data_IF_412209590209
#
_entry.id   IF_412209590209
#
_cell.length_a   1.000
_cell.length_b   1.000
_cell.length_c   1.000
_cell.angle_alpha   90.00
_cell.angle_beta   90.00
_cell.angle_gamma   90.00
#
_symmetry.space_group_name_H-M   'P 1'
#
loop_
_entity.id
_entity.type
_entity.pdbx_description
1 polymer ?
#
# COMPACT_ATOMS: atom_id res chain seq x y z
N UNK A 1 19.42 6.05 -8.67
CA UNK A 1 18.23 6.00 -7.98
C UNK A 1 17.81 4.80 -8.93
N UNK A 2 16.05 4.47 -8.13
CA UNK A 2 15.41 3.43 -8.99
C UNK A 2 14.10 4.25 -9.31
N UNK A 3 13.70 4.37 -11.17
CA UNK A 3 12.59 4.98 -11.16
C UNK A 3 11.25 4.88 -10.47
N UNK A 4 10.53 5.63 -10.21
CA UNK A 4 9.18 5.46 -9.20
C UNK A 4 8.24 5.25 -10.38
N UNK A 5 7.00 4.35 -10.40
CA UNK A 5 6.09 3.62 -11.03
C UNK A 5 5.93 4.34 -12.35
N UNK A 6 5.50 5.89 -11.81
CA UNK A 6 5.11 6.47 -13.20
C UNK A 6 6.55 7.59 -14.07
N UNK A 7 7.59 6.42 -13.46
CA UNK A 7 8.86 7.01 -14.28
C UNK A 7 9.52 8.33 -14.24
N UNK A 8 9.31 9.22 -13.62
CA UNK A 8 9.65 10.91 -13.89
C UNK A 8 10.60 11.10 -12.53
N UNK A 9 10.09 10.35 -11.64
CA UNK A 9 10.51 10.72 -10.27
C UNK A 9 11.74 9.51 -9.16
N UNK A 10 12.03 9.67 -8.81
CA UNK A 10 13.24 7.98 -8.19
C UNK A 10 12.18 7.93 -6.79
N UNK A 11 12.43 6.50 -6.52
CA UNK A 11 11.74 5.54 -5.29
C UNK A 11 12.57 6.31 -4.14
N UNK A 12 11.91 7.16 -2.87
CA UNK A 12 12.53 7.23 -1.85
C UNK A 12 12.42 6.17 -0.61
N UNK A 13 13.11 5.08 -0.56
CA UNK A 13 13.30 4.28 0.25
C UNK A 13 13.48 4.71 1.79
N UNK A 14 12.82 4.37 3.04
CA UNK A 14 13.61 4.44 4.21
C UNK A 14 14.83 3.51 4.41
N UNK A 15 16.31 4.60 4.86
CA UNK A 15 17.68 3.86 4.94
C UNK A 15 18.03 4.35 6.54
N UNK A 16 18.67 3.52 7.60
CA UNK A 16 19.24 3.59 8.83
C UNK A 16 20.61 3.59 8.38
N UNK A 17 21.11 4.82 8.94
CA UNK A 17 22.57 5.29 8.96
C UNK A 17 23.08 5.33 10.42
N UNK A 18 24.54 4.75 10.53
CA UNK A 18 25.01 4.51 11.43
C UNK A 18 26.03 5.64 11.42
N UNK A 19 26.36 6.60 11.99
CA UNK A 19 27.45 7.18 11.69
C UNK A 19 28.82 7.45 12.54
N UNK A 20 28.67 5.96 13.47
CA UNK A 20 29.97 5.50 13.94
C UNK A 20 30.84 5.10 12.95
N UNK A 21 30.05 4.38 11.45
CA UNK A 21 31.22 3.61 11.07
C UNK A 21 30.80 4.01 9.23
N UNK A 22 30.18 4.88 9.12
CA UNK A 22 28.97 5.54 7.98
C UNK A 22 28.57 4.16 7.12
N UNK A 23 27.96 3.31 7.70
CA UNK A 23 27.26 1.97 7.26
C UNK A 23 26.18 2.66 6.99
N UNK A 24 25.29 2.08 5.99
CA UNK A 24 24.01 2.86 5.00
C UNK A 24 22.81 1.30 5.37
N UNK A 25 21.89 0.71 5.72
CA UNK A 25 21.19 0.20 5.72
C UNK A 25 19.73 0.60 4.97
N UNK A 26 19.33 0.10 3.99
CA UNK A 26 17.85 0.17 3.79
C UNK A 26 16.93 -0.56 4.35
N UNK A 27 15.65 -0.27 4.76
CA UNK A 27 14.83 -0.52 5.88
C UNK A 27 13.25 -1.11 4.92
N UNK A 28 13.22 -0.24 4.07
CA UNK A 28 11.73 -0.25 2.81
C UNK A 28 12.25 -0.67 1.76
N UNK A 29 11.74 -1.67 0.45
CA UNK A 29 11.43 -2.34 -0.61
C UNK A 29 10.65 -1.83 -1.34
N UNK A 30 9.55 -1.31 -0.81
CA UNK A 30 8.58 -0.52 -1.46
C UNK A 30 9.02 0.09 -2.83
N UNK A 31 8.17 -0.14 -4.11
CA UNK A 31 8.50 0.40 -5.24
C UNK A 31 7.80 1.95 -5.55
N UNK A 32 7.47 1.96 -4.55
CA UNK A 32 6.82 3.28 -4.46
C UNK A 32 7.30 4.34 -3.10
N UNK A 33 7.19 5.53 -2.67
CA UNK A 33 7.88 6.35 -2.32
C UNK A 33 7.70 6.36 -0.92
N UNK A 34 8.09 6.21 0.17
CA UNK A 34 8.22 6.45 1.57
C UNK A 34 8.90 8.05 1.85
N UNK A 35 7.90 8.62 2.81
CA UNK A 35 8.13 10.04 3.43
C UNK A 35 8.19 10.50 4.56
N UNK A 36 9.05 11.33 5.54
CA UNK A 36 8.97 11.69 6.33
C UNK A 36 8.77 10.74 7.55
N UNK A 37 10.00 10.13 8.05
CA UNK A 37 9.97 9.51 8.83
C UNK A 37 10.10 10.48 10.50
N UNK A 38 9.71 9.46 11.56
CA UNK A 38 9.89 10.32 12.63
C UNK A 38 10.09 8.83 13.89
N UNK A 39 10.49 9.23 15.12
CA UNK A 39 10.46 8.06 16.03
C UNK A 39 9.20 8.51 17.05
N UNK A 40 8.50 7.35 17.17
CA UNK A 40 7.37 7.52 17.96
C UNK A 40 7.88 7.41 19.66
N UNK A 41 6.89 7.15 20.58
CA UNK A 41 7.28 7.45 21.71
C UNK A 41 7.85 6.08 22.75
N UNK A 42 7.21 5.16 21.91
CA UNK A 42 7.47 4.10 21.85
C UNK A 42 8.57 3.36 21.10
N UNK A 43 9.53 3.92 21.03
CA UNK A 43 10.96 3.62 20.00
C UNK A 43 10.57 3.33 18.24
N UNK A 44 9.15 3.36 17.85
CA UNK A 44 9.14 2.80 16.71
C UNK A 44 9.19 3.75 15.66
N UNK A 45 9.03 3.86 14.71
CA UNK A 45 9.82 4.65 13.38
C UNK A 45 8.30 4.66 13.05
N UNK A 46 7.61 5.76 12.49
CA UNK A 46 6.51 6.42 12.11
C UNK A 46 6.65 6.79 10.41
N UNK A 47 6.26 6.61 9.92
CA UNK A 47 6.27 7.49 8.09
C UNK A 47 4.59 7.21 7.39
N UNK A 48 5.33 8.36 6.16
CA UNK A 48 4.05 8.04 5.03
C UNK A 48 4.66 7.07 4.04
N UNK A 49 3.46 6.10 3.76
CA UNK A 49 4.08 5.01 2.62
C UNK A 49 2.57 5.62 1.53
N UNK A 50 3.32 5.45 0.38
CA UNK A 50 2.18 5.79 -1.18
C UNK A 50 2.14 4.78 -1.65
N UNK A 51 1.14 3.94 -1.78
CA UNK A 51 1.12 2.85 -2.59
C UNK A 51 0.54 3.39 -4.31
N UNK A 52 0.86 2.96 -5.11
CA UNK A 52 0.58 3.32 -6.49
C UNK A 52 0.65 2.15 -6.80
N UNK A 53 -0.46 1.11 -7.11
CA UNK A 53 -0.62 -0.13 -7.37
C UNK A 53 -2.01 -0.79 -8.03
N UNK A 54 -2.34 -1.65 -7.20
CA UNK A 54 -3.91 -1.76 -7.94
C UNK A 54 -4.51 -0.74 -6.68
N UNK A 55 -4.97 -0.04 -6.06
CA UNK A 55 -5.04 0.83 -5.59
C UNK A 55 -5.30 1.74 -5.79
N UNK A 56 -6.45 2.64 -5.77
CA UNK A 56 -6.58 4.20 -6.50
C UNK A 56 -5.50 5.25 -5.95
N UNK A 57 -4.81 5.60 -6.60
CA UNK A 57 -3.60 6.44 -6.09
C UNK A 57 -3.98 7.43 -6.15
N UNK A 58 -4.86 8.13 -6.15
CA UNK A 58 -5.11 9.42 -5.43
C UNK A 58 -5.19 9.74 -3.97
N UNK A 59 -5.80 8.65 -3.13
CA UNK A 59 -5.76 8.45 -1.94
C UNK A 59 -5.11 7.55 -1.37
N UNK A 60 -4.26 6.84 -1.95
CA UNK A 60 -3.43 5.85 -1.20
C UNK A 60 -2.24 6.27 -0.67
N UNK A 61 -2.08 7.73 0.20
CA UNK A 61 -0.81 7.71 1.35
C UNK A 61 -1.40 7.71 2.58
N UNK A 62 -0.80 7.08 3.37
CA UNK A 62 -1.56 6.50 4.53
C UNK A 62 0.00 6.70 5.48
N UNK A 63 -0.51 6.53 6.55
CA UNK A 63 0.91 6.26 7.86
C UNK A 63 0.97 5.16 7.80
N UNK A 64 2.41 4.79 8.05
CA UNK A 64 2.74 3.46 8.57
C UNK A 64 3.38 3.36 9.95
N UNK A 65 3.71 2.37 10.61
CA UNK A 65 5.28 2.31 11.33
C UNK A 65 5.43 0.61 11.45
N UNK A 66 6.87 0.95 11.52
CA UNK A 66 8.03 -0.01 11.60
C UNK A 66 8.96 0.26 13.04
N UNK A 67 9.45 -1.43 13.24
CA UNK A 67 10.82 -1.42 14.22
C UNK A 67 11.70 -0.60 13.80
N UNK A 68 13.09 0.12 14.22
CA UNK A 68 13.92 0.71 13.88
C UNK A 68 14.94 -0.18 12.85
N UNK A 69 14.89 -1.42 12.71
CA UNK A 69 15.50 -2.59 12.29
C UNK A 69 14.59 -2.74 10.68
N UNK A 70 13.46 -1.98 10.80
CA UNK A 70 12.74 -2.48 9.56
C UNK A 70 11.87 -3.40 9.55
N UNK A 71 11.62 -4.15 10.95
CA UNK A 71 10.93 -5.62 10.85
C UNK A 71 9.65 -5.17 11.35
N UNK A 72 7.96 -5.75 11.31
CA UNK A 72 7.03 -5.50 11.78
C UNK A 72 6.42 -4.05 11.10
N UNK A 73 6.35 -4.29 9.62
CA UNK A 73 5.90 -3.11 8.93
C UNK A 73 4.23 -3.10 8.95
N UNK A 74 3.80 -2.12 9.64
CA UNK A 74 2.36 -1.71 9.97
C UNK A 74 1.60 -1.20 9.46
N UNK A 75 0.33 -0.54 8.81
CA UNK A 75 -0.25 0.30 8.48
C UNK A 75 -0.62 1.08 10.18
N UNK A 76 -0.43 2.49 10.11
CA UNK A 76 -1.39 2.94 11.67
C UNK A 76 -2.39 3.57 11.22
N UNK A 77 -2.83 4.26 10.23
CA UNK A 77 -3.76 5.20 10.00
C UNK A 77 -3.67 5.45 8.44
N UNK A 78 -5.01 5.33 7.86
CA UNK A 78 -5.81 5.44 6.72
C UNK A 78 -5.46 4.55 5.59
N UNK A 79 -5.07 3.35 5.66
CA UNK A 79 -5.00 2.06 4.43
C UNK A 79 -6.95 1.58 4.89
N UNK A 80 -6.86 1.26 3.23
CA UNK A 80 -8.01 0.74 3.55
C UNK A 80 -9.59 1.76 3.61
N UNK A 81 -9.37 2.93 3.12
CA UNK A 81 -10.31 4.01 3.09
C UNK A 81 -9.78 5.77 2.52
N UNK A 82 -10.37 5.50 1.99
CA UNK A 82 -10.52 7.39 0.87
C UNK A 82 -9.76 8.00 1.87
N UNK A 83 -10.61 8.53 2.78
CA UNK A 83 -9.95 10.07 3.97
C UNK A 83 -9.31 9.35 4.78
N UNK A 84 -8.43 10.23 5.05
CA UNK A 84 -7.62 11.30 4.65
C UNK A 84 -6.99 11.68 3.35
N UNK A 85 -7.52 10.92 2.08
CA UNK A 85 -6.58 11.27 1.42
C UNK A 85 -5.14 10.97 0.91
N UNK A 86 -4.62 11.93 1.61
CA UNK A 86 -2.77 12.30 1.84
C UNK A 86 -2.46 12.65 3.42
N UNK A 87 -1.79 11.80 3.66
CA UNK A 87 -1.40 12.25 5.28
C UNK A 87 0.30 11.94 5.20
N UNK A 88 0.48 13.69 5.84
CA UNK A 88 1.78 14.15 6.04
C UNK A 88 2.56 14.56 6.78
N UNK A 89 3.46 14.44 7.32
CA UNK A 89 4.58 14.90 8.31
C UNK A 89 3.85 14.83 9.60
N UNK A 90 3.31 13.18 9.80
CA UNK A 90 2.69 12.75 10.88
C UNK A 90 3.85 12.89 11.91
N UNK A 91 3.33 12.96 13.44
CA UNK A 91 4.38 13.57 14.63
C UNK A 91 3.76 13.28 16.07
N UNK A 92 4.33 11.96 16.70
CA UNK A 92 3.76 11.51 18.01
C UNK A 92 3.15 12.83 18.93
N UNK A 93 2.24 12.74 19.49
CA UNK A 93 2.41 13.75 20.85
C UNK A 93 3.13 13.55 22.07
N UNK A 94 3.28 14.42 22.86
CA UNK A 94 4.32 13.99 23.50
C UNK A 94 3.63 13.18 24.50
N UNK A 95 4.00 12.13 24.90
CA UNK A 95 2.85 11.56 26.24
C UNK A 95 2.04 10.35 26.36
N UNK A 96 1.62 10.53 24.96
CA UNK A 96 1.00 9.63 23.95
C UNK A 96 1.15 8.49 23.84
N UNK A 97 0.75 7.17 24.02
CA UNK A 97 1.08 5.61 23.44
C UNK A 97 0.36 5.58 22.01
N UNK A 98 -0.74 6.36 21.52
CA UNK A 98 -1.56 6.41 20.37
C UNK A 98 -1.64 7.80 19.35
N UNK A 99 -1.49 8.91 19.81
CA UNK A 99 -1.78 10.13 19.04
C UNK A 99 -1.03 10.86 18.47
N UNK A 100 -1.15 11.15 17.41
CA UNK A 100 -0.10 11.72 16.45
C UNK A 100 -1.43 13.34 15.82
N UNK A 101 -0.73 14.43 15.69
CA UNK A 101 -0.55 15.28 14.85
C UNK A 101 0.32 14.88 13.24
N UNK A 102 -0.73 15.25 12.38
CA UNK A 102 -0.51 15.35 11.10
C UNK A 102 -1.30 16.15 9.90
N UNK A 103 -0.97 16.37 8.58
CA UNK A 103 -1.38 17.06 7.91
C UNK A 103 -2.10 16.53 6.66
N UNK A 104 -3.60 16.89 6.17
CA UNK A 104 -3.88 15.87 5.54
C UNK A 104 -4.21 16.79 3.93
N UNK A 105 -3.80 16.31 3.09
CA UNK A 105 -3.46 16.95 1.59
C UNK A 105 -4.36 16.21 0.67
N UNK A 106 -4.16 16.93 -0.71
CA UNK A 106 -4.87 16.28 -1.60
C UNK A 106 -3.43 15.51 -2.24
N UNK A 107 -4.02 14.94 -3.72
CA UNK A 107 -2.42 13.86 -4.99
C UNK A 107 -2.18 15.68 -5.90
N UNK A 108 -3.09 16.24 -6.40
CA UNK A 108 -2.80 16.84 -7.29
C UNK A 108 -3.37 18.09 -6.67
N UNK A 109 -2.38 19.44 -7.25
CA UNK A 109 -3.15 20.95 -6.84
C UNK A 109 -1.53 21.14 -5.59
N UNK A 110 -2.23 21.68 -4.53
CA UNK A 110 -1.02 22.03 -3.15
C UNK A 110 -0.29 21.16 -3.03
N UNK A 111 0.49 21.06 -2.69
CA UNK A 111 1.51 19.53 -2.42
C UNK A 111 1.86 19.50 -1.37
N UNK A 112 1.67 18.56 -0.45
CA UNK A 112 2.03 18.31 0.94
C UNK A 112 1.52 19.54 2.05
N UNK A 113 0.83 20.34 1.42
CA UNK A 113 0.24 21.41 2.61
C UNK A 113 -1.31 21.01 2.59
N UNK A 114 -1.57 21.62 3.78
CA UNK A 114 -3.16 21.26 4.26
C UNK A 114 -3.52 21.70 5.47
N UNK A 115 -4.59 20.93 5.60
CA UNK A 115 -5.56 20.62 6.63
C UNK A 115 -4.50 20.28 8.28
N UNK A 116 -4.50 20.84 9.12
CA UNK A 116 -3.93 20.69 10.61
C UNK A 116 -4.53 19.84 11.26
N UNK A 117 -4.54 18.53 11.41
CA UNK A 117 -5.70 17.25 12.28
C UNK A 117 -4.61 16.58 13.07
N UNK A 118 -5.49 16.21 14.19
CA UNK A 118 -5.37 15.22 15.40
C UNK A 118 -5.98 14.26 15.28
N UNK A 119 -4.83 12.94 15.53
CA UNK A 119 -5.36 11.72 15.10
C UNK A 119 -5.33 10.91 16.43
N UNK A 120 -6.41 9.59 16.74
CA UNK A 120 -5.69 8.79 17.74
C UNK A 120 -6.18 7.62 16.82
N UNK A 121 -5.53 6.75 16.78
CA UNK A 121 -5.49 4.96 15.97
C UNK A 121 -6.45 4.08 16.46
N UNK A 122 -5.85 4.57 18.47
CA UNK A 122 -6.80 3.42 19.06
C UNK A 122 -8.17 4.20 19.59
N UNK A 123 -8.99 4.67 18.66
CA UNK A 123 -10.33 4.81 18.53
C UNK A 123 -10.97 4.36 17.09
N UNK A 124 -10.18 4.70 16.01
CA UNK A 124 -10.18 3.78 14.52
C UNK A 124 -9.12 4.23 13.75
N UNK A 125 -8.99 3.44 12.75
CA UNK A 125 -7.64 3.28 11.67
C UNK A 125 -8.04 3.89 10.38
N UNK A 126 -9.06 3.76 10.26
CA UNK A 126 -9.65 4.25 8.95
C UNK A 126 -10.56 5.78 9.15
N UNK A 127 -11.05 6.01 7.69
CA UNK A 127 -11.83 7.83 8.01
C UNK A 127 -11.82 8.35 8.92
N UNK A 128 -12.88 9.48 8.99
CA UNK A 128 -12.54 10.41 10.13
C UNK A 128 -12.88 9.67 11.79
N UNK A 129 -13.33 8.79 11.78
CA UNK A 129 -13.63 8.06 13.28
C UNK A 129 -12.27 8.24 14.20
N UNK A 130 -11.36 8.12 13.61
CA UNK A 130 -10.13 8.15 14.52
C UNK A 130 -9.60 9.49 14.54
N UNK A 131 -10.10 10.66 13.80
CA UNK A 131 -9.78 11.72 13.88
C UNK A 131 -10.47 12.57 15.42
N UNK A 132 -9.30 13.32 15.97
CA UNK A 132 -9.97 13.88 17.09
C UNK A 132 -10.72 15.21 16.81
N UNK A 133 -9.61 16.27 16.21
CA UNK A 133 -9.79 17.91 16.09
C UNK A 133 -9.06 17.98 14.78
N UNK A 134 -9.38 19.11 13.81
CA UNK A 134 -9.05 20.08 12.90
C UNK A 134 -8.39 21.09 13.74
N UNK A 135 -7.14 21.76 13.50
CA UNK A 135 -6.87 23.10 14.28
C UNK A 135 -6.63 24.39 13.18
N UNK A 136 -7.05 25.19 13.17
CA UNK A 136 -7.72 25.98 14.38
C UNK A 136 -9.22 25.82 14.23
N UNK A 137 -9.67 25.09 14.49
CA UNK A 137 -11.43 24.60 14.04
C UNK A 137 -12.19 23.34 15.21
N UNK A 138 -11.81 23.58 16.24
CA UNK A 138 -12.04 22.72 17.16
C UNK A 138 -13.76 22.34 17.56
N UNK A 139 -14.83 23.01 17.18
CA UNK A 139 -15.69 22.68 16.80
C UNK A 139 -16.60 22.58 15.57
N UNK A 140 -15.62 22.50 14.99
CA UNK A 140 -16.04 21.60 13.24
C UNK A 140 -15.92 20.11 13.43
N UNK A 141 -16.82 19.86 12.64
CA UNK A 141 -17.26 18.33 12.23
C UNK A 141 -16.31 18.55 11.27
N UNK A 142 -15.66 17.21 11.52
CA UNK A 142 -14.78 16.16 10.54
C UNK A 142 -15.45 15.70 9.27
N UNK A 143 -15.33 16.11 8.22
CA UNK A 143 -16.46 15.39 6.90
C UNK A 143 -15.59 14.70 6.04
N UNK A 144 -15.78 13.36 5.95
CA UNK A 144 -14.82 12.56 5.33
C UNK A 144 -15.21 12.54 3.61
N UNK A 145 -14.29 14.27 3.11
CA UNK A 145 -14.54 14.55 1.58
C UNK A 145 -13.87 13.60 0.58
N UNK A 146 -14.09 13.34 -0.11
CA UNK A 146 -13.14 12.48 -1.39
C UNK A 146 -13.29 13.64 -2.22
N UNK A 147 -11.79 14.05 -2.49
CA UNK A 147 -11.32 15.14 -4.08
C UNK A 147 -10.06 14.85 -4.01
N UNK A 148 -9.41 14.29 -4.92
CA UNK A 148 -8.42 14.60 -5.61
C UNK A 148 -7.57 16.10 -4.78
N UNK A 149 -7.92 17.14 -5.88
CA UNK A 149 -7.66 18.55 -4.55
C UNK A 149 -8.45 19.02 -3.71
N UNK A 150 -8.37 18.32 -2.59
CA UNK A 150 -8.56 18.75 -1.45
C UNK A 150 -8.65 19.87 -0.96
N UNK A 151 -7.45 20.43 -0.61
CA UNK A 151 -7.15 21.45 -0.47
C UNK A 151 -6.89 22.81 -1.10
N UNK A 152 -7.25 22.46 -2.16
CA UNK A 152 -6.74 23.98 -3.26
C UNK A 152 -7.93 24.69 -3.15
N UNK A 153 -7.17 26.13 -2.74
CA UNK A 153 -8.26 27.49 -2.31
C UNK A 153 -8.78 27.23 -0.51
N UNK A 154 -8.41 25.97 0.09
CA UNK A 154 -8.64 26.14 1.46
C UNK A 154 -7.09 26.65 2.44
N UNK A 155 -8.12 27.58 3.10
CA UNK A 155 -6.79 28.20 4.28
C UNK A 155 -7.49 28.24 5.50
N UNK A 156 -6.34 28.44 6.57
CA UNK A 156 -5.05 28.01 6.48
C UNK A 156 -4.24 26.96 6.06
N UNK A 157 -3.65 27.07 5.71
CA UNK A 157 -2.56 25.57 5.10
C UNK A 157 -1.75 25.44 5.98
N UNK A 158 -1.04 24.18 6.77
CA UNK A 158 0.34 23.80 6.99
C UNK A 158 0.92 22.96 6.85
N UNK A 159 2.24 22.89 7.29
CA UNK A 159 3.26 21.86 6.86
C UNK A 159 3.60 21.89 8.18
N UNK A 160 4.87 20.74 8.47
CA UNK A 160 5.85 20.21 9.35
C UNK A 160 5.21 20.83 10.52
N UNK A 161 4.34 20.00 11.14
CA UNK A 161 4.10 20.53 11.93
C UNK A 161 5.03 19.80 13.51
N UNK A 162 5.29 20.74 14.67
CA UNK A 162 5.95 20.17 15.63
C UNK A 162 5.46 20.53 16.82
N UNK A 163 4.85 19.02 17.72
CA UNK A 163 4.62 18.87 18.94
C UNK A 163 4.88 19.40 20.39
N UNK A 164 5.02 20.54 21.34
CA UNK A 164 5.49 20.92 22.02
C UNK A 164 5.10 20.03 23.15
N UNK A 165 3.88 20.10 23.25
CA UNK A 165 2.64 19.16 24.25
C UNK A 165 1.59 18.09 23.46
N UNK A 166 0.79 17.57 24.55
CA UNK A 166 -0.15 17.08 23.73
C UNK A 166 -1.41 18.33 23.18
N UNK A 167 -1.21 19.51 23.55
CA UNK A 167 -1.74 20.85 23.47
C UNK A 167 -1.34 21.86 22.29
N UNK A 168 0.28 22.20 22.43
CA UNK A 168 0.69 23.19 21.90
C UNK A 168 1.44 22.57 20.64
N UNK A 169 1.81 23.67 19.34
CA UNK A 169 1.92 22.78 18.50
C UNK A 169 2.99 24.23 17.38
N UNK A 170 4.41 24.12 17.51
CA UNK A 170 4.98 24.80 15.96
C UNK A 170 4.39 23.80 15.01
N UNK A 171 4.25 24.86 14.05
CA UNK A 171 3.86 24.81 12.57
C UNK A 171 4.04 25.93 11.61
N UNK A 172 4.49 25.51 10.88
CA UNK A 172 4.49 26.68 9.06
C UNK A 172 3.13 26.24 8.79
N UNK A 173 2.93 27.65 8.43
CA UNK A 173 1.53 28.29 8.04
C UNK A 173 1.18 29.57 7.03
N UNK A 174 0.61 28.70 6.53
CA UNK A 174 0.22 30.18 5.13
C UNK A 174 -1.28 30.62 5.23
N UNK A 175 -1.45 31.11 6.52
CA UNK A 175 -3.07 31.87 6.56
C UNK A 175 -4.29 31.82 5.46
N UNK A 176 -3.94 32.71 4.14
CA UNK A 176 -4.30 32.68 2.81
C UNK A 176 -3.52 32.80 2.27
N UNK A 177 -3.93 33.16 0.36
CA UNK A 177 -3.49 32.83 -0.51
C UNK A 177 -2.08 34.46 -0.79
N UNK A 178 -2.10 35.18 -0.16
CA UNK A 178 -1.44 36.49 -0.05
C UNK A 178 -0.46 36.40 1.12
N UNK A 179 -0.78 35.47 1.95
CA UNK A 179 0.35 35.37 3.15
C UNK A 179 1.73 34.72 2.79
N UNK A 180 2.36 35.17 3.38
CA UNK A 180 3.82 34.58 3.77
C UNK A 180 3.97 33.09 4.38
N UNK A 181 4.40 32.27 3.98
CA UNK A 181 4.75 30.97 5.10
C UNK A 181 5.52 31.23 6.14
N UNK A 182 4.81 31.49 7.40
CA UNK A 182 5.53 31.60 8.59
C UNK A 182 5.48 30.74 9.62
N UNK A 183 6.23 30.45 10.83
CA UNK A 183 6.32 29.73 12.21
C UNK A 183 5.28 30.50 13.00
N UNK A 184 4.52 29.83 13.46
CA UNK A 184 2.94 29.98 14.16
C UNK A 184 3.33 28.56 15.39
N UNK A 185 2.88 29.53 16.47
CA UNK A 185 2.03 28.54 17.97
C UNK A 185 0.36 28.23 17.48
N UNK A 186 0.05 27.26 17.37
CA UNK A 186 -0.99 26.87 17.42
C UNK A 186 -1.54 26.04 18.45
N UNK A 187 -2.47 25.85 19.19
CA UNK A 187 -3.03 24.93 20.45
C UNK A 187 -4.58 24.16 19.95
N UNK A 188 -4.92 23.44 20.66
CA UNK A 188 -5.96 22.89 20.80
C UNK A 188 -7.37 23.70 21.02
N UNK A 189 -6.97 25.12 21.49
CA UNK A 189 -8.41 26.22 21.79
C UNK A 189 -8.53 26.91 20.87
N UNK A 190 -7.97 26.43 19.72
CA UNK A 190 -7.77 27.32 18.50
C UNK A 190 -7.15 28.89 18.53
N UNK A 191 -6.29 28.89 19.44
CA UNK A 191 -5.02 30.03 19.17
C UNK A 191 -3.94 29.51 18.03
N UNK A 192 -3.98 31.33 17.18
CA UNK A 192 -3.15 31.16 16.46
C UNK A 192 -2.63 31.84 16.62
N UNK A 193 -1.01 32.13 17.08
CA UNK A 193 -0.21 33.21 17.23
C UNK A 193 1.12 33.15 16.50
N UNK A 194 1.17 33.91 15.79
CA UNK A 194 2.46 34.32 14.76
C UNK A 194 4.09 34.31 15.66
N UNK A 195 4.58 33.38 15.23
CA UNK A 195 6.35 33.68 16.32
C UNK A 195 7.06 34.10 14.98
N UNK A 196 7.13 33.92 14.05
CA UNK A 196 8.15 34.47 13.11
C UNK A 196 7.59 34.18 11.68
N UNK A 197 7.63 35.35 10.78
CA UNK A 197 8.00 35.46 8.73
C UNK A 197 8.87 36.73 8.56
N UNK A 198 9.23 36.33 7.09
CA UNK A 198 10.29 37.31 6.67
C UNK A 198 9.81 37.14 5.01
N UNK A 199 10.09 38.62 4.86
CA UNK A 199 9.53 39.11 3.18
C UNK A 199 10.50 38.17 2.69
N UNK A 200 10.07 37.56 1.63
CA UNK A 200 10.84 36.51 0.83
C UNK A 200 11.47 35.48 1.10
N UNK A 201 10.81 35.00 1.75
CA UNK A 201 11.45 33.96 2.38
C UNK A 201 10.36 33.05 2.94
N UNK A 202 10.89 31.95 2.79
CA UNK A 202 9.61 30.77 3.50
C UNK A 202 10.11 30.33 5.02
N UNK A 203 9.61 30.13 6.27
CA UNK A 203 10.13 29.61 7.11
C UNK A 203 9.07 28.18 6.97
N UNK A 204 10.26 27.01 7.20
CA UNK A 204 9.73 25.82 7.37
C UNK A 204 10.38 24.92 8.09
N UNK A 205 9.47 23.70 8.39
CA UNK A 205 9.97 23.00 9.49
C UNK A 205 10.48 23.23 10.75
N UNK A 206 9.99 23.85 11.96
CA UNK A 206 10.16 24.55 13.12
C UNK A 206 10.84 23.51 14.03
N UNK A 207 11.98 23.67 14.68
CA UNK A 207 12.35 22.52 15.56
C UNK A 207 13.32 22.86 16.57
N UNK A 208 12.49 23.07 17.81
CA UNK A 208 13.26 24.06 19.26
C UNK A 208 14.18 23.08 19.74
N UNK A 209 15.47 23.34 19.59
CA UNK A 209 16.61 23.17 20.44
C UNK A 209 16.67 22.86 21.72
N UNK A 210 15.35 21.32 22.42
CA UNK A 210 15.91 21.42 23.73
C UNK A 210 15.84 19.68 24.30
N UNK A 211 15.60 19.60 25.29
CA UNK A 211 15.91 18.03 25.66
C UNK A 211 14.29 17.24 25.88
N UNK A 212 14.84 16.10 24.98
CA UNK A 212 13.56 15.05 24.97
C UNK A 212 14.05 14.21 25.86
N UNK A 213 13.01 13.44 25.82
CA UNK A 213 12.80 12.06 26.42
C UNK A 213 13.19 11.43 25.50
N UNK A 214 14.48 10.03 25.99
CA UNK A 214 14.78 9.08 25.19
C UNK A 214 13.80 8.07 24.33
N UNK A 215 13.52 7.92 23.77
CA UNK A 215 12.56 6.59 23.65
C UNK A 215 13.28 5.38 23.69
N UNK A 216 12.46 4.51 24.46
CA UNK A 216 13.12 2.85 24.47
C UNK A 216 13.52 2.54 23.40
N UNK A 217 14.82 1.56 23.93
CA UNK A 217 15.64 0.55 22.49
C UNK A 217 14.47 -0.31 22.18
N UNK A 218 14.52 -0.83 21.01
CA UNK A 218 14.14 -1.73 20.21
C UNK A 218 14.99 -2.32 20.29
N UNK A 219 15.05 -3.75 20.73
CA UNK A 219 16.15 -4.82 20.26
C UNK A 219 15.81 -4.86 18.39
N UNK A 220 17.09 -5.09 17.84
CA UNK A 220 17.17 -5.74 16.24
C UNK A 220 17.09 -7.03 16.75
N UNK A 221 16.05 -7.33 15.65
CA UNK A 221 15.24 -8.85 15.49
C UNK A 221 15.70 -9.51 13.91
N UNK A 222 16.71 -8.63 13.28
CA UNK A 222 16.80 -9.48 11.78
C UNK A 222 18.08 -9.77 12.27
N UNK A 223 18.24 -10.75 11.03
CA UNK A 223 19.65 -12.02 10.35
C UNK A 223 20.05 -10.97 9.40
N UNK A 224 20.73 -10.68 8.92
CA UNK A 224 21.16 -9.84 7.90
C UNK A 224 22.24 -11.50 7.20
N UNK A 225 22.21 -12.31 7.82
CA UNK A 225 22.92 -13.57 7.13
C UNK A 225 21.46 -14.49 6.36
N UNK A 226 20.43 -14.30 6.75
CA UNK A 226 19.63 -15.25 6.18
C UNK A 226 19.01 -13.94 4.59
N UNK A 227 18.80 -14.89 3.95
CA UNK A 227 18.10 -14.35 2.28
C UNK A 227 16.23 -14.86 2.75
N UNK A 228 16.31 -15.26 3.85
CA UNK A 228 14.55 -15.32 3.44
C UNK A 228 13.86 -14.94 4.83
N UNK A 229 12.74 -14.30 4.85
CA UNK A 229 11.88 -14.35 5.74
C UNK A 229 10.66 -15.39 6.21
N UNK A 230 10.37 -15.69 7.12
CA UNK A 230 9.10 -16.38 7.82
C UNK A 230 7.70 -15.77 7.25
N UNK A 231 6.48 -16.41 7.03
CA UNK A 231 5.37 -15.85 6.95
C UNK A 231 4.70 -16.99 7.96
N UNK A 232 3.59 -16.00 9.14
CA UNK A 232 2.54 -16.85 9.76
C UNK A 232 1.30 -16.20 9.71
N UNK A 233 0.43 -16.94 9.26
CA UNK A 233 -0.92 -17.09 9.35
C UNK A 233 -1.71 -17.66 10.43
N UNK A 234 -2.05 -17.03 11.40
CA UNK A 234 -3.24 -17.70 12.03
C UNK A 234 -4.19 -18.52 11.59
N UNK A 235 -5.03 -17.89 10.97
CA UNK A 235 -6.20 -17.53 10.53
C UNK A 235 -7.00 -16.60 9.32
N UNK A 236 -6.66 -17.43 8.46
CA UNK A 236 -7.09 -16.21 6.63
C UNK A 236 -8.42 -16.05 6.94
N UNK A 237 -9.30 -17.09 7.43
CA UNK A 237 -10.68 -16.90 7.56
C UNK A 237 -11.19 -15.63 8.45
N UNK A 238 -9.99 -15.25 9.64
CA UNK A 238 -10.46 -13.96 10.55
C UNK A 238 -10.54 -12.77 9.70
N UNK A 239 -11.10 -11.78 9.71
CA UNK A 239 -11.35 -10.30 9.12
C UNK A 239 -12.17 -10.75 8.11
N UNK A 240 -12.61 -9.25 7.65
CA UNK A 240 -13.29 -8.89 6.40
C UNK A 240 -13.16 -9.26 5.10
N UNK A 241 -11.46 -9.86 5.09
CA UNK A 241 -11.23 -10.18 3.78
C UNK A 241 -11.50 -11.42 2.70
N UNK A 242 -12.40 -12.00 3.69
CA UNK A 242 -12.85 -13.61 3.24
C UNK A 242 -13.89 -13.67 3.92
N UNK A 243 -15.02 -12.43 4.48
CA UNK A 243 -16.07 -13.18 5.09
C UNK A 243 -16.90 -13.61 4.57
N UNK A 244 -17.79 -14.77 4.34
CA UNK A 244 -18.92 -15.70 3.96
C UNK A 244 -17.98 -16.36 3.33
N UNK A 245 -16.98 -16.54 3.33
CA UNK A 245 -16.05 -17.66 2.63
C UNK A 245 -16.12 -18.59 3.34
N UNK A 246 -16.63 -20.00 2.76
CA UNK A 246 -16.78 -21.12 3.86
C UNK A 246 -15.45 -21.73 4.45
N UNK A 247 -15.08 -21.86 5.12
CA UNK A 247 -13.89 -23.10 5.75
C UNK A 247 -13.66 -24.20 5.08
N UNK A 248 -12.37 -23.92 4.79
CA UNK A 248 -11.52 -25.08 3.78
C UNK A 248 -12.16 -25.01 2.31
N UNK A 249 -12.26 -23.72 1.66
CA UNK A 249 -12.56 -23.30 0.92
C UNK A 249 -11.20 -22.89 -0.20
N UNK A 250 -10.20 -21.98 0.69
CA UNK A 250 -8.84 -21.70 0.90
C UNK A 250 -7.95 -23.06 0.36
N UNK A 251 -7.02 -23.57 -0.16
CA UNK A 251 -6.02 -24.44 -0.29
C UNK A 251 -4.82 -24.42 -0.46
N UNK A 252 -4.10 -23.07 -1.09
CA UNK A 252 -3.19 -21.92 -1.20
C UNK A 252 -3.12 -20.94 -1.25
N UNK A 253 -2.07 -20.20 -1.15
CA UNK A 253 -1.81 -19.00 -1.49
C UNK A 253 -1.28 -19.23 -2.76
N UNK A 254 -1.63 -18.48 -3.83
CA UNK A 254 -0.31 -17.46 -4.80
C UNK A 254 0.33 -16.65 -4.26
N UNK A 255 1.43 -16.46 -4.81
CA UNK A 255 2.66 -15.37 -3.83
C UNK A 255 3.10 -15.16 -5.02
N UNK A 256 3.52 -13.23 -5.09
CA UNK A 256 3.15 -12.95 -5.84
C UNK A 256 4.55 -11.58 -5.57
N UNK A 257 5.94 -11.48 -5.53
CA UNK A 257 6.87 -10.04 -5.95
C UNK A 257 6.25 -9.32 -6.15
N UNK A 258 6.42 -8.24 -6.33
CA UNK A 258 5.98 -6.64 -6.59
C UNK A 258 7.76 -6.25 -6.83
N UNK A 259 7.82 -6.13 -8.25
CA UNK A 259 9.12 -5.11 -8.81
C UNK A 259 8.77 -3.88 -9.09
N UNK A 260 10.57 -3.15 -9.29
CA UNK A 260 10.24 -1.75 -9.43
C UNK A 260 10.23 -1.62 -11.01
N UNK A 261 9.85 -0.57 -11.70
CA UNK A 261 9.31 -0.26 -12.63
C UNK A 261 11.06 -0.42 -13.48
N UNK A 262 10.94 -0.59 -14.31
CA UNK A 262 12.11 -0.96 -15.39
C UNK A 262 12.73 0.48 -16.21
N UNK A 263 14.16 0.74 -16.02
CA UNK A 263 14.44 2.29 -16.43
C UNK A 263 14.13 2.24 -18.26
N UNK A 264 13.41 3.23 -18.21
CA UNK A 264 12.90 3.44 -19.76
C UNK A 264 11.49 2.92 -19.90
N UNK A 265 11.07 2.52 -19.00
CA UNK A 265 9.87 1.80 -19.51
C UNK A 265 8.83 3.44 -19.42
N UNK A 266 7.83 3.50 -20.10
CA UNK A 266 6.59 4.47 -20.40
C UNK A 266 5.92 4.63 -19.11
N UNK A 267 6.18 6.17 -18.19
CA UNK A 267 5.53 6.33 -16.74
C UNK A 267 4.69 6.16 -16.90
N UNK A 268 3.44 5.91 -17.62
CA UNK A 268 2.47 5.66 -17.78
C UNK A 268 1.59 3.86 -17.98
N UNK A 269 0.44 3.90 -17.49
CA UNK A 269 -0.33 2.54 -17.10
C UNK A 269 -0.39 1.95 -18.68
N UNK A 270 -0.19 2.53 -19.33
CA UNK A 270 -0.10 2.02 -21.28
C UNK A 270 0.82 0.65 -21.27
N UNK A 271 2.24 0.79 -20.01
CA UNK A 271 2.93 0.55 -20.98
C UNK A 271 3.28 -1.19 -20.61
N UNK A 272 2.27 -1.35 -19.53
CA UNK A 272 1.94 -2.74 -18.65
C UNK A 272 0.99 -3.97 -19.35
N UNK A 273 -0.27 -2.93 -19.67
CA UNK A 273 -1.66 -3.47 -19.95
C UNK A 273 -2.59 -2.29 -19.86
N UNK A 274 -3.80 -2.65 -20.75
CA UNK A 274 -4.74 -1.45 -21.52
C UNK A 274 -5.34 -1.39 -19.48
N UNK A 275 -5.12 -0.24 -19.14
CA UNK A 275 -5.78 -0.18 -17.72
C UNK A 275 -5.47 -1.16 -16.91
N UNK A 276 -3.92 -1.14 -16.92
CA UNK A 276 -3.49 -2.24 -15.94
C UNK A 276 -3.08 -1.28 -14.57
N UNK A 277 -2.91 -2.15 -13.77
CA UNK A 277 -2.08 -1.75 -12.42
C UNK A 277 -1.10 -1.17 -12.86
N UNK A 278 -0.18 -0.61 -12.33
CA UNK A 278 1.15 0.48 -12.59
C UNK A 278 2.66 -1.07 -11.92
N UNK A 279 1.96 -1.92 -11.17
CA UNK A 279 2.91 -2.64 -10.55
C UNK A 279 3.40 -3.71 -11.28
N UNK A 280 4.44 -4.00 -12.09
CA UNK A 280 5.10 -4.88 -11.99
C UNK A 280 4.80 -6.63 -11.24
N UNK A 281 4.76 -7.58 -11.64
CA UNK A 281 3.89 -8.44 -10.69
C UNK A 281 4.97 -9.61 -11.09
N UNK A 282 5.80 -10.62 -10.29
CA UNK A 282 6.00 -11.33 -11.02
C UNK A 282 5.65 -12.91 -9.88
N UNK A 283 5.27 -13.13 -10.28
CA UNK A 283 4.62 -15.10 -9.64
C UNK A 283 6.38 -15.89 -9.06
N UNK A 284 6.01 -15.69 -7.87
CA UNK A 284 6.83 -16.67 -7.38
C UNK A 284 6.71 -18.45 -6.91
N UNK A 285 4.80 -18.64 -7.44
CA UNK A 285 4.55 -19.64 -7.18
C UNK A 285 3.89 -20.20 -5.69
N UNK A 286 3.27 -20.92 -5.23
CA UNK A 286 2.08 -21.71 -4.31
C UNK A 286 2.61 -21.67 -3.20
N UNK A 287 2.19 -21.91 -2.00
CA UNK A 287 2.21 -22.39 -0.63
C UNK A 287 0.95 -23.06 -0.46
N UNK A 288 1.14 -24.08 0.60
CA UNK A 288 -0.32 -24.75 1.00
C UNK A 288 -1.27 -23.68 2.28
N UNK A 289 -2.33 -23.62 2.68
CA UNK A 289 -3.34 -23.23 3.50
C UNK A 289 -3.75 -25.05 4.13
N UNK A 290 -3.33 -24.71 5.56
CA UNK A 290 -3.76 -25.82 6.59
C UNK A 290 -5.09 -25.98 6.85
N UNK A 291 -6.10 -27.24 6.84
CA UNK A 291 -7.46 -26.94 7.62
C UNK A 291 -8.35 -26.32 7.70
N UNK A 292 -7.46 -25.74 9.22
CA UNK A 292 -8.14 -24.90 10.21
C UNK A 292 -7.40 -23.85 9.44
N UNK A 293 -7.33 -23.38 8.61
CA UNK A 293 -7.03 -21.87 7.98
C UNK A 293 -5.73 -21.66 8.12
N UNK A 294 -4.43 -22.33 9.16
CA UNK A 294 -3.40 -21.63 9.33
C UNK A 294 -2.61 -21.85 8.22
N UNK A 295 -1.22 -21.14 8.26
CA UNK A 295 -0.47 -20.83 7.18
C UNK A 295 1.16 -20.87 7.51
N UNK A 296 2.08 -21.11 7.42
CA UNK A 296 3.65 -20.83 8.02
C UNK A 296 4.27 -21.08 6.41
N UNK A 297 5.09 -20.15 6.05
CA UNK A 297 5.94 -20.73 4.66
C UNK A 297 6.80 -19.52 4.79
N UNK A 298 7.79 -19.70 4.00
CA UNK A 298 9.10 -18.89 3.57
C UNK A 298 9.26 -18.09 2.60
N UNK A 299 9.21 -17.07 2.25
CA UNK A 299 9.36 -15.74 1.19
C UNK A 299 10.78 -15.37 1.40
N UNK A 300 11.27 -14.75 0.05
CA UNK A 300 12.40 -13.87 0.51
C UNK A 300 12.39 -12.56 1.08
N UNK A 301 13.14 -12.37 1.49
CA UNK A 301 13.65 -11.29 2.39
C UNK A 301 13.63 -10.20 1.79
N UNK A 302 13.66 -8.95 2.33
CA UNK A 302 13.76 -7.33 1.50
C UNK A 302 12.58 -7.38 -0.13
N UNK A 303 12.06 -8.31 0.09
CA UNK A 303 11.04 -8.30 -1.18
C UNK A 303 9.57 -7.90 -0.81
N UNK A 304 8.88 -7.11 -1.17
CA UNK A 304 7.63 -6.71 -1.40
C UNK A 304 6.70 -8.08 -1.75
N UNK A 305 5.54 -8.65 -1.33
CA UNK A 305 5.24 -9.67 -1.74
C UNK A 305 3.39 -9.12 -1.30
N UNK A 306 2.59 -10.19 -2.20
CA UNK A 306 1.22 -9.77 -2.34
C UNK A 306 0.63 -12.01 -2.31
N UNK A 307 -0.52 -11.54 -1.54
CA UNK A 307 -1.02 -13.06 -1.44
C UNK A 307 -2.27 -13.03 -2.30
N UNK A 308 -2.61 -14.22 -2.77
CA UNK A 308 -4.09 -14.58 -3.37
C UNK A 308 -4.40 -15.40 -2.68
N UNK A 309 -5.45 -15.84 -1.97
CA UNK A 309 -6.20 -17.49 -2.01
C UNK A 309 -6.79 -18.10 -2.56
N UNK A 310 -6.61 -18.95 -3.03
CA UNK A 310 -6.62 -20.31 -4.27
C UNK A 310 -7.67 -21.02 -3.60
N UNK A 311 -8.61 -21.18 -4.55
CA UNK A 311 -9.68 -22.36 -4.34
C UNK A 311 -9.03 -23.80 -4.78
N UNK A 312 -9.56 -24.86 -5.01
CA UNK A 312 -9.26 -26.61 -4.91
C UNK A 312 -9.11 -26.37 -6.73
N UNK A 313 -9.40 -25.33 -7.57
CA UNK A 313 -9.27 -25.31 -9.11
C UNK A 313 -7.81 -24.63 -9.84
N UNK A 314 -7.44 -23.56 -7.85
CA UNK A 314 -6.01 -22.62 -8.51
C UNK A 314 -6.47 -21.65 -8.77
N UNK A 315 -8.13 -21.14 -8.88
CA UNK A 315 -8.75 -19.54 -8.43
C UNK A 315 -8.35 -18.84 -7.71
N UNK A 316 -8.07 -17.90 -7.86
CA UNK A 316 -8.00 -16.49 -6.63
C UNK A 316 -9.21 -16.39 -6.22
N UNK A 317 -9.64 -16.61 -4.98
CA UNK A 317 -11.03 -16.16 -4.24
C UNK A 317 -10.61 -14.31 -4.17
N UNK A 318 -9.61 -13.98 -3.49
CA UNK A 318 -9.74 -12.77 -3.10
C UNK A 318 -8.07 -12.51 -3.66
N UNK A 319 -7.74 -11.06 -3.29
CA UNK A 319 -6.20 -10.98 -3.79
C UNK A 319 -5.89 -9.85 -3.08
N UNK A 320 -4.60 -9.61 -2.25
CA UNK A 320 -3.89 -8.42 -1.81
C UNK A 320 -3.55 -7.38 -2.71
N UNK A 321 -3.95 -5.99 -2.38
CA UNK A 321 -3.67 -4.79 -3.50
C UNK A 321 -2.41 -4.31 -3.42
N UNK A 322 -1.98 -4.23 -1.94
CA UNK A 322 -0.82 -4.38 -1.28
C UNK A 322 0.12 -5.18 -1.07
N UNK A 323 1.39 -4.68 -0.25
CA UNK A 323 1.87 -5.69 -0.34
C UNK A 323 2.43 -5.94 1.36
N UNK A 324 3.00 -6.55 1.63
CA UNK A 324 4.11 -7.06 2.93
C UNK A 324 5.42 -6.81 2.23
N UNK A 325 6.55 -6.89 3.43
CA UNK A 325 7.78 -7.00 3.46
C UNK A 325 8.45 -7.64 4.49
N UNK A 326 9.10 -8.73 4.30
CA UNK A 326 9.80 -9.48 5.47
C UNK A 326 11.10 -9.23 5.45
N UNK A 327 11.89 -8.42 6.75
CA UNK A 327 13.25 -8.45 7.12
C UNK A 327 13.92 -9.89 7.21
N UNK A 328 15.28 -9.50 6.59
CA UNK A 328 16.26 -10.88 6.81
C UNK A 328 16.01 -11.62 8.10
N UNK A 329 15.34 -12.94 8.16
CA UNK A 329 15.32 -13.64 9.53
C UNK A 329 13.96 -13.65 10.20
N UNK A 330 13.56 -12.34 9.91
CA UNK A 330 12.11 -11.85 10.45
C UNK A 330 11.35 -13.36 10.20
N UNK A 331 10.23 -13.58 11.24
CA UNK A 331 8.67 -14.11 11.40
C UNK A 331 7.53 -13.05 11.07
N UNK A 332 6.94 -12.60 9.98
CA UNK A 332 5.61 -11.24 10.04
C UNK A 332 5.00 -12.81 10.16
N UNK A 333 4.22 -11.86 11.36
CA UNK A 333 2.89 -12.62 11.60
C UNK A 333 1.61 -11.89 11.47
N UNK A 334 0.26 -12.94 10.41
CA UNK A 334 -0.80 -12.09 10.80
C UNK A 334 -1.91 -13.06 11.38
N UNK A 335 -3.05 -11.79 11.68
CA UNK A 335 -3.96 -12.90 12.73
C UNK A 335 -5.04 -13.49 11.39
N UNK A 336 -5.58 -12.93 10.44
CA UNK A 336 -6.23 -13.27 9.69
C UNK A 336 -5.97 -12.42 7.90
N UNK A 337 -7.20 -12.30 7.51
CA UNK A 337 -7.36 -11.41 6.25
C UNK A 337 -8.06 -9.71 6.56
N UNK A 338 -6.79 -8.98 6.76
CA UNK A 338 -7.74 -7.62 7.28
C UNK A 338 -8.51 -7.68 8.71
N UNK A 339 -7.81 -8.62 9.38
CA UNK A 339 -8.43 -8.14 10.47
C UNK A 339 -8.34 -6.65 11.54
N UNK A 340 -9.14 -6.54 12.34
CA UNK A 340 -9.11 -5.40 13.17
C UNK A 340 -8.02 -5.07 14.26
N UNK A 341 -7.33 -4.33 14.05
CA UNK A 341 -5.66 -4.08 14.41
C UNK A 341 -6.25 -3.15 15.29
N UNK A 342 -7.19 -3.10 16.20
CA UNK A 342 -7.78 -2.46 17.65
C UNK A 342 -8.32 -3.39 18.13
N UNK A 343 -8.26 -4.86 17.59
CA UNK A 343 -8.79 -6.34 18.44
C UNK A 343 -7.56 -6.77 19.18
N UNK A 344 -7.47 -7.57 20.10
CA UNK A 344 -6.67 -8.77 20.66
C UNK A 344 -6.99 -9.99 19.81
N UNK A 345 -6.31 -10.88 19.23
CA UNK A 345 -6.58 -11.83 18.38
C UNK A 345 -7.16 -12.91 19.72
N UNK A 346 -7.89 -13.49 19.08
CA UNK A 346 -8.23 -14.83 20.29
C UNK A 346 -7.00 -15.93 20.11
N UNK A 347 -6.17 -16.28 21.17
CA UNK A 347 -4.90 -16.78 21.29
C UNK A 347 -5.78 -18.46 21.19
N UNK A 348 -5.33 -18.84 19.55
CA UNK A 348 -5.53 -20.19 19.21
C UNK A 348 -4.26 -20.97 18.90
N UNK A 349 -3.98 -22.27 19.29
CA UNK A 349 -2.98 -23.84 18.76
C UNK A 349 -4.18 -24.08 17.04
N UNK A 350 -3.14 -23.62 16.41
CA UNK A 350 -3.45 -24.23 14.74
C UNK A 350 -2.29 -24.97 14.47
N UNK A 351 -2.58 -25.21 13.24
CA UNK A 351 -1.68 -26.39 12.36
C UNK A 351 -0.15 -25.70 12.72
N UNK A 352 -0.39 -24.42 11.50
CA UNK A 352 0.78 -24.22 11.41
C UNK A 352 1.63 -23.86 12.75
N UNK A 353 1.58 -23.45 13.89
CA UNK A 353 2.17 -23.03 15.01
C UNK A 353 3.49 -24.59 15.13
N UNK A 354 3.26 -25.59 14.87
CA UNK A 354 3.74 -26.95 15.01
C UNK A 354 4.57 -27.13 14.00
N UNK A 355 4.71 -26.85 12.89
CA UNK A 355 5.00 -26.93 11.55
C UNK A 355 6.78 -26.08 11.23
N UNK A 356 7.39 -26.75 10.34
CA UNK A 356 8.37 -26.72 10.04
C UNK A 356 7.56 -25.28 8.74
N UNK A 357 8.31 -24.01 8.43
CA UNK A 357 7.65 -23.24 7.10
C UNK A 357 8.27 -24.07 5.66
N UNK A 358 6.87 -23.76 5.50
CA UNK A 358 6.73 -24.73 3.57
C UNK A 358 7.53 -23.50 2.64
N UNK A 359 8.50 -24.12 1.32
CA UNK A 359 8.75 -23.95 0.45
C UNK A 359 8.27 -23.24 -0.59
N UNK A 360 8.18 -22.25 -1.44
CA UNK A 360 7.46 -21.92 -2.46
C UNK A 360 7.31 -23.50 -3.42
N UNK A 361 6.47 -23.92 -3.57
CA UNK A 361 6.48 -24.35 -5.11
C UNK A 361 6.40 -23.62 -5.84
N UNK A 362 7.48 -23.41 -6.92
CA UNK A 362 7.57 -22.79 -8.25
C UNK A 362 6.75 -23.30 -9.34
N UNK A 363 6.06 -22.38 -10.34
CA UNK A 363 5.62 -22.35 -10.93
C UNK A 363 6.35 -23.47 -12.36
N UNK A 364 5.58 -24.20 -13.09
CA UNK A 364 5.97 -25.10 -13.75
C UNK A 364 7.01 -24.25 -14.76
N UNK A 365 8.02 -24.47 -15.50
CA UNK A 365 8.95 -23.45 -16.21
C UNK A 365 9.45 -22.81 -15.10
N UNK A 366 9.59 -22.78 -14.05
CA UNK A 366 10.74 -21.67 -12.86
C UNK A 366 9.80 -20.19 -13.01
N UNK A 367 10.27 -19.36 -12.11
CA UNK A 367 10.16 -18.52 -11.68
C UNK A 367 10.19 -17.48 -12.91
N UNK A 368 9.10 -17.29 -13.02
CA UNK A 368 9.30 -16.02 -14.71
C UNK A 368 8.51 -14.56 -15.03
N UNK A 369 8.40 -14.10 -15.73
CA UNK A 369 7.15 -13.23 -16.31
C UNK A 369 6.10 -13.87 -16.38
N UNK A 370 5.12 -13.41 -16.11
CA UNK A 370 3.68 -14.04 -16.73
C UNK A 370 3.19 -12.67 -17.87
N UNK A 371 2.94 -13.20 -19.14
CA UNK A 371 2.78 -12.31 -20.11
C UNK A 371 1.80 -12.96 -21.05
N UNK A 372 1.44 -11.86 -21.64
CA UNK A 372 0.33 -12.38 -22.46
C UNK A 372 0.72 -13.63 -24.09
N UNK A 373 1.59 -12.89 -24.06
CA UNK A 373 2.49 -13.69 -25.38
C UNK A 373 2.56 -15.34 -25.12
N UNK A 374 3.31 -15.11 -23.69
CA UNK A 374 3.69 -16.93 -23.55
C UNK A 374 2.78 -17.58 -22.95
N UNK A 375 2.07 -16.80 -22.35
CA UNK A 375 0.98 -17.96 -21.39
C UNK A 375 -0.70 -17.98 -22.16
N UNK A 376 -1.22 -16.97 -23.02
CA UNK A 376 -2.57 -16.50 -23.54
C UNK A 376 -2.37 -16.83 -24.67
N UNK A 377 -1.57 -16.71 -25.71
CA UNK A 377 -1.90 -16.73 -26.75
C UNK A 377 -1.28 -17.66 -27.76
N UNK A 378 -0.79 -18.78 -27.12
CA UNK A 378 -0.55 -20.26 -27.23
C UNK A 378 -2.02 -20.92 -27.21
N UNK A 379 -2.89 -20.52 -26.51
CA UNK A 379 -4.56 -21.33 -26.23
C UNK A 379 -4.68 -20.64 -27.10
N UNK A 380 -4.78 -19.55 -27.53
CA UNK A 380 -5.60 -18.64 -28.61
C UNK A 380 -5.20 -19.18 -29.88
N UNK A 381 -4.06 -19.56 -30.26
CA UNK A 381 -3.79 -20.16 -31.61
C UNK A 381 -4.31 -21.29 -31.75
N UNK A 382 -3.96 -22.20 -30.81
CA UNK A 382 -4.66 -23.50 -30.82
C UNK A 382 -6.06 -24.03 -30.58
N UNK A 383 -6.83 -22.78 -29.70
CA UNK A 383 -8.46 -23.26 -29.47
C UNK A 383 -9.35 -21.93 -30.06
N UNK A 384 -8.50 -20.92 -30.81
CA UNK A 384 -9.51 -19.61 -31.12
C UNK A 384 -9.58 -19.45 -32.18
N UNK A 385 -8.55 -19.48 -32.84
CA UNK A 385 -7.95 -18.62 -34.40
C UNK A 385 -8.52 -19.36 -35.45
N UNK A 386 -9.00 -20.78 -35.45
CA UNK A 386 -9.84 -21.45 -36.69
C UNK A 386 -11.20 -20.67 -36.62
N UNK A 387 -11.74 -19.86 -36.01
CA UNK A 387 -12.80 -18.61 -36.07
C UNK A 387 -12.63 -17.88 -35.97
N UNK A 388 -11.23 -16.98 -35.46
CA UNK A 388 -11.21 -15.78 -35.00
C UNK A 388 -9.92 -15.21 -35.05
N UNK A 389 -9.63 -15.19 -36.78
CA UNK A 389 -8.49 -15.36 -37.46
C UNK A 389 -8.15 -13.56 -38.00
N UNK A 390 -9.46 -12.80 -38.54
CA UNK A 390 -9.49 -11.28 -38.72
C UNK A 390 -10.24 -11.53 -40.02
N UNK A 391 -10.38 -12.87 -40.39
CA UNK A 391 -10.90 -12.88 -41.97
C UNK A 391 -12.63 -12.25 -42.18
N UNK A 392 -12.91 -12.62 -41.13
CA UNK A 392 -14.32 -12.03 -40.94
C UNK A 392 -15.09 -11.15 -39.69
N UNK A 393 -15.90 -10.72 -39.45
CA UNK A 393 -16.19 -9.50 -38.49
C UNK A 393 -15.98 -10.14 -37.29
N UNK A 394 -15.78 -11.66 -36.87
CA UNK A 394 -15.51 -11.76 -35.46
C UNK A 394 -14.11 -10.94 -34.90
N UNK A 395 -13.70 -11.15 -33.55
CA UNK A 395 -12.39 -10.60 -33.17
C UNK A 395 -11.75 -11.18 -33.77
N UNK A 396 -10.20 -10.41 -34.14
CA UNK A 396 -9.62 -11.31 -34.44
C UNK A 396 -8.55 -11.42 -33.11
N UNK A 397 -8.23 -12.63 -32.53
CA UNK A 397 -7.61 -13.74 -31.79
C UNK A 397 -5.65 -13.95 -32.66
N UNK A 398 -5.58 -13.69 -33.81
CA UNK A 398 -4.23 -14.33 -34.21
C UNK A 398 -2.92 -13.15 -33.72
N UNK A 399 -2.22 -14.17 -33.29
CA UNK A 399 -0.76 -13.22 -32.56
C UNK A 399 -0.12 -12.58 -33.76
N UNK A 400 1.30 -11.71 -33.34
CA UNK A 400 2.22 -11.15 -33.78
C UNK A 400 2.04 -9.99 -34.74
N UNK A 401 0.14 -9.42 -34.45
CA UNK A 401 -0.26 -8.34 -34.74
C UNK A 401 -0.19 -7.11 -33.73
N UNK A 402 -0.07 -6.11 -34.20
CA UNK A 402 0.68 -5.10 -33.06
C UNK A 402 -0.13 -3.60 -33.78
N UNK A 403 -1.13 -3.23 -32.58
CA UNK A 403 -1.92 -1.81 -33.24
C UNK A 403 -0.94 -1.06 -33.08
N UNK A 404 -0.37 0.11 -33.86
CA UNK A 404 0.32 1.19 -34.01
C UNK A 404 0.16 2.38 -32.96
N UNK A 405 -1.41 2.38 -32.61
CA UNK A 405 -1.01 3.29 -31.79
C UNK A 405 -1.20 3.32 -29.68
N UNK A 406 -1.77 2.46 -29.88
CA UNK A 406 -1.44 1.53 -28.40
C UNK A 406 0.03 1.24 -27.90
N UNK A 407 0.51 0.06 -28.58
CA UNK A 407 2.07 -0.73 -29.05
C UNK A 407 1.44 -2.24 -28.26
N UNK A 408 0.03 -1.99 -27.90
CA UNK A 408 -0.32 -4.00 -27.92
C UNK A 408 -0.65 -4.72 -28.97
N UNK A 409 -0.83 -6.28 -28.68
CA UNK A 409 -1.20 -6.95 -29.29
C UNK A 409 -2.27 -6.53 -30.07
N UNK A 410 -3.29 -6.82 -31.12
CA UNK A 410 -4.86 -6.70 -31.46
C UNK A 410 -5.44 -7.89 -30.71
N UNK A 411 -4.81 -9.58 -30.81
CA UNK A 411 -5.70 -10.08 -30.25
C UNK A 411 -5.85 -9.92 -28.21
N UNK A 412 -4.43 -9.37 -27.92
CA UNK A 412 -5.07 -9.15 -26.87
C UNK A 412 -5.74 -8.15 -26.19
N UNK A 413 -5.82 -6.43 -27.16
CA UNK A 413 -6.56 -5.64 -27.33
C UNK A 413 -8.23 -6.17 -27.40
N UNK A 414 -8.29 -7.15 -28.11
CA UNK A 414 -9.69 -7.46 -29.04
C UNK A 414 -9.84 -8.45 -27.75
N UNK A 415 -9.59 -9.60 -26.85
CA UNK A 415 -9.86 -10.30 -25.86
C UNK A 415 -9.74 -9.24 -24.47
N UNK A 416 -9.41 -8.58 -24.36
CA UNK A 416 -9.78 -7.67 -23.03
C UNK A 416 -10.76 -7.30 -22.39
N UNK A 417 -11.78 -7.05 -23.35
CA UNK A 417 -13.29 -6.45 -22.82
C UNK A 417 -13.72 -7.51 -22.65
N UNK A 418 -13.39 -8.65 -22.14
CA UNK A 418 -14.16 -9.77 -22.10
C UNK A 418 -13.66 -10.58 -20.74
N UNK A 419 -12.55 -10.01 -20.31
CA UNK A 419 -12.25 -9.88 -19.17
C UNK A 419 -12.62 -9.30 -17.89
N UNK A 420 -12.93 -9.41 -16.98
CA UNK A 420 -13.57 -8.91 -15.65
C UNK A 420 -12.61 -8.53 -14.75
N UNK A 421 -11.86 -7.04 -14.22
CA UNK A 421 -10.88 -7.10 -13.90
C UNK A 421 -10.97 -5.29 -13.14
N UNK A 422 -9.98 -5.47 -12.30
CA UNK A 422 -10.36 -4.25 -11.80
C UNK A 422 -9.34 -3.03 -12.48
N UNK A 423 -9.68 -1.92 -12.75
CA UNK A 423 -9.18 -0.73 -13.54
C UNK A 423 -8.34 0.04 -12.76
N UNK A 424 -7.10 0.93 -13.25
CA UNK A 424 -6.02 1.56 -12.16
C UNK A 424 -6.77 2.34 -11.33
N UNK A 425 -7.64 2.87 -11.35
CA UNK A 425 -8.59 3.33 -10.32
C UNK A 425 -9.87 2.99 -9.27
N UNK A 426 -9.45 1.90 -9.38
CA UNK A 426 -10.10 0.87 -8.54
C UNK A 426 -10.76 0.93 -7.14
N UNK A 427 -11.78 0.26 -6.32
CA UNK A 427 -11.92 0.57 -5.27
C UNK A 427 -10.53 0.79 -4.10
N UNK A 428 -10.68 1.64 -2.93
CA UNK A 428 -9.69 1.59 -2.11
C UNK A 428 -10.00 0.58 -0.62
N UNK A 429 -11.23 0.19 -0.46
CA UNK A 429 -11.89 -0.38 0.33
C UNK A 429 -11.90 -2.11 -0.04
N UNK A 430 -11.77 -3.11 1.27
CA UNK A 430 -11.60 -4.16 1.53
C UNK A 430 -12.79 -4.63 0.22
N UNK A 431 -12.10 -5.29 -0.94
CA UNK A 431 -13.35 -5.90 -2.01
C UNK A 431 -14.24 -7.38 -1.59
N UNK A 432 -15.00 -7.14 -1.57
CA UNK A 432 -16.06 -8.78 -1.38
C UNK A 432 -15.21 -10.03 -2.22
N UNK A 433 -15.06 -11.02 -1.27
CA UNK A 433 -14.21 -12.45 -2.05
C UNK A 433 -15.30 -13.03 -3.23
N UNK A 434 -14.39 -13.01 -4.15
CA UNK A 434 -15.39 -13.34 -5.51
C UNK A 434 -15.51 -11.96 -6.72
N UNK A 435 -15.55 -11.18 -6.00
CA UNK A 435 -15.74 -10.01 -7.19
C UNK A 435 -14.79 -10.11 -8.34
N UNK A 436 -13.85 -10.84 -8.31
CA UNK A 436 -13.01 -10.91 -9.41
C UNK A 436 -12.67 -11.94 -9.86
N UNK A 437 -13.21 -13.26 -9.24
CA UNK A 437 -13.03 -14.49 -9.35
C UNK A 437 -13.19 -14.49 -11.01
N UNK A 438 -12.46 -15.65 -11.32
CA UNK A 438 -12.61 -16.11 -12.71
C UNK A 438 -13.19 -16.31 -13.28
N UNK A 439 -14.19 -17.10 -12.61
CA UNK A 439 -16.14 -17.61 -12.74
C UNK A 439 -17.17 -15.99 -13.35
N UNK A 440 -16.59 -15.45 -12.91
CA UNK A 440 -17.39 -13.89 -13.00
C UNK A 440 -16.97 -13.35 -14.56
N UNK A 441 -15.86 -13.37 -14.40
CA UNK A 441 -15.34 -13.41 -16.31
C UNK A 441 -16.34 -13.65 -17.09
N UNK A 442 -17.10 -12.23 -18.11
CA UNK A 442 -17.69 -12.75 -19.48
C UNK A 442 -16.46 -14.31 -20.41
N UNK A 443 -15.55 -13.49 -20.23
CA UNK A 443 -14.69 -14.50 -21.13
C UNK A 443 -15.27 -16.43 -20.35
N UNK A 444 -14.86 -16.56 -19.40
CA UNK A 444 -15.04 -17.47 -18.70
C UNK A 444 -16.62 -18.34 -19.35
N UNK A 445 -17.15 -17.55 -18.72
CA UNK A 445 -18.96 -17.38 -18.89
C UNK A 445 -19.21 -18.24 -20.33
N UNK A 446 -18.77 -17.60 -21.25
CA UNK A 446 -18.73 -17.65 -22.70
C UNK A 446 -18.64 -19.12 -23.04
N UNK A 447 -16.75 -19.18 -22.29
CA UNK A 447 -16.46 -20.74 -22.34
C UNK A 447 -17.12 -21.82 -21.97
N UNK A 448 -17.80 -21.47 -21.08
CA UNK A 448 -18.67 -22.87 -19.78
C UNK A 448 -20.26 -22.67 -21.03
N UNK A 449 -20.69 -21.87 -21.45
CA UNK A 449 -21.87 -22.03 -22.12
C UNK A 449 -21.81 -22.68 -23.79
N UNK A 450 -20.86 -23.47 -24.38
CA UNK A 450 -20.45 -23.78 -25.03
C UNK A 450 -20.56 -22.79 -26.11
N UNK A 451 -19.77 -21.83 -26.36
CA UNK A 451 -19.12 -21.01 -27.51
C UNK A 451 -18.78 -21.97 -28.83
N UNK A 452 -19.59 -22.06 -29.80
CA UNK A 452 -19.08 -22.60 -31.08
C UNK A 452 -19.05 -21.50 -32.26
#
# INVERSE_FOLDING_TARGET
>A
GVPCVNGNDEVGNMCLYDPKDGSLRRLTFDQDANWAPTVMNNGRIMYTRWEYTDLTHYFSRFVMHMNPDGTEQKSLYGSGSYFPNSTFDAKPLPGSSSQFIGVISGHHGVTRSGRLMLFDPSKSRKSEKGMLQELPFRDRKIEPIVKDRLVDGVWPQFIKPYPLTDKYFLVTAKLNESALWGVYLIDIYDNLTLIAEFEGEGLICPTPVVQRPVPPVIPEKINLASKEATVFIQDIYEGEGLEGVPRGTVKAFRVLAYEYAYNKTPSDHWAQGVQSGWDIKRLLGTVPVEEDGSAIFKIPANTPISLQPLDSEGRAIQWMRSWLTGMPGETVSCVGCHEDQNQLPIPKRVKASAMAPHEITKPEGGVRSFTFDLEVQPVLDRACIACHDGSNKLADFTGGKIDKFSGFGVSYLNLHPYVYRQGPEAEIEVLDPYEYHASVSPLIKILKTGHH
#
